data_IF_414375820682
#
_entry.id   IF_414375820682
#
_cell.length_a   1.000
_cell.length_b   1.000
_cell.length_c   1.000
_cell.angle_alpha   90.00
_cell.angle_beta   90.00
_cell.angle_gamma   90.00
#
_symmetry.space_group_name_H-M   'P 1'
#
loop_
_entity.id
_entity.type
_entity.pdbx_description
1 polymer ?
#
# COMPACT_ATOMS: atom_id res chain seq x y z
N UNK A 1 -8.50 -23.77 11.76
CA UNK A 1 -6.67 -22.72 11.12
C UNK A 1 -6.52 -22.98 9.81
N UNK A 2 -6.25 -22.14 9.05
CA UNK A 2 -5.91 -22.18 7.59
C UNK A 2 -4.51 -21.43 7.76
N UNK A 3 -3.31 -22.49 7.97
CA UNK A 3 -1.68 -22.32 7.31
C UNK A 3 -1.70 -21.25 5.92
N UNK A 4 -1.69 -20.08 6.09
CA UNK A 4 -1.01 -19.44 5.03
C UNK A 4 0.24 -19.81 4.72
N UNK A 5 0.95 -20.28 4.07
CA UNK A 5 2.36 -20.43 3.38
C UNK A 5 2.45 -19.14 2.17
N UNK A 6 2.78 -18.41 3.14
CA UNK A 6 3.20 -16.98 2.00
C UNK A 6 4.58 -17.37 1.68
N UNK A 7 4.31 -17.05 0.16
CA UNK A 7 5.61 -17.67 -0.89
C UNK A 7 5.64 -15.99 -1.31
N UNK A 8 7.09 -16.05 -1.96
CA UNK A 8 7.71 -15.22 -2.14
C UNK A 8 7.59 -14.02 -3.27
N UNK A 9 6.31 -13.82 -3.77
CA UNK A 9 5.79 -13.24 -4.88
C UNK A 9 4.93 -12.54 -4.54
N UNK A 10 4.39 -11.91 -3.13
CA UNK A 10 3.57 -10.56 -2.70
C UNK A 10 4.42 -9.45 -2.23
N UNK A 11 4.73 -8.62 -2.93
CA UNK A 11 5.71 -7.80 -2.65
C UNK A 11 5.24 -6.37 -2.69
N UNK A 12 4.41 -5.78 -3.52
CA UNK A 12 3.91 -4.40 -3.92
C UNK A 12 2.74 -4.21 -3.12
N UNK A 13 1.38 -4.53 -2.81
CA UNK A 13 0.41 -4.37 -2.43
C UNK A 13 0.38 -4.43 -1.08
N UNK A 14 1.33 -5.36 -0.88
CA UNK A 14 1.97 -5.59 0.56
C UNK A 14 2.37 -4.90 1.69
N UNK A 15 3.13 -3.45 0.79
CA UNK A 15 3.46 -2.51 1.89
C UNK A 15 2.63 -1.54 2.40
N UNK A 16 1.58 -0.98 1.92
CA UNK A 16 0.21 -0.47 2.67
C UNK A 16 -0.35 -0.84 3.52
N UNK A 17 -0.66 -2.10 3.09
CA UNK A 17 -0.95 -3.12 3.94
C UNK A 17 -0.42 -3.64 5.53
N UNK A 18 1.20 -3.75 5.30
CA UNK A 18 2.28 -3.86 6.03
C UNK A 18 2.42 -2.65 6.80
N UNK A 19 2.56 -1.51 6.54
CA UNK A 19 1.94 -0.38 6.89
C UNK A 19 1.50 -0.22 8.17
N UNK A 20 0.00 -0.26 7.47
CA UNK A 20 -1.17 -0.10 8.68
C UNK A 20 -1.44 -1.24 9.49
N UNK A 21 -1.01 -2.33 9.18
CA UNK A 21 -0.46 -3.47 10.59
C UNK A 21 -0.03 -3.09 11.52
N UNK A 22 1.23 -2.63 11.18
CA UNK A 22 2.61 -1.96 11.95
C UNK A 22 1.89 -1.01 12.57
N UNK A 23 1.20 -0.28 12.31
CA UNK A 23 0.29 1.01 13.16
C UNK A 23 -1.01 0.47 13.73
N UNK A 24 -1.61 -0.19 13.74
CA UNK A 24 -2.22 -1.64 14.58
C UNK A 24 -3.33 -0.90 13.67
N UNK A 25 -3.72 -0.02 12.67
CA UNK A 25 -4.80 0.18 12.33
C UNK A 25 -5.52 -0.81 11.20
N UNK A 26 -6.67 -0.69 11.34
CA UNK A 26 -7.64 -1.42 10.75
C UNK A 26 -8.51 -1.00 9.23
N UNK A 27 -8.52 -1.06 8.17
CA UNK A 27 -8.91 -0.90 7.01
C UNK A 27 -10.21 0.31 6.89
N UNK A 28 -10.68 0.28 8.11
CA UNK A 28 -11.70 1.39 8.10
C UNK A 28 -11.32 2.53 9.24
N UNK A 29 -10.53 2.20 9.88
CA UNK A 29 -9.61 3.07 10.49
C UNK A 29 -8.84 3.94 9.48
N UNK A 30 -8.13 3.68 8.59
CA UNK A 30 -7.59 4.01 7.18
C UNK A 30 -8.58 4.54 6.69
N UNK A 31 -9.68 4.19 6.14
CA UNK A 31 -10.03 4.67 5.80
C UNK A 31 -10.84 6.10 6.22
N UNK A 32 -11.32 6.04 7.07
CA UNK A 32 -11.33 7.22 7.54
C UNK A 32 -10.51 8.48 7.82
N UNK A 33 -9.23 8.12 7.99
CA UNK A 33 -8.23 8.84 7.98
C UNK A 33 -8.00 9.26 6.42
N UNK A 34 -8.39 8.88 5.47
CA UNK A 34 -8.30 9.04 4.10
C UNK A 34 -9.71 9.75 3.66
N UNK A 35 -10.71 9.59 4.78
CA UNK A 35 -11.85 10.22 3.78
C UNK A 35 -12.50 9.53 2.79
N UNK A 36 -12.16 8.46 3.08
CA UNK A 36 -12.38 7.37 1.50
C UNK A 36 -13.60 5.99 2.40
N UNK A 37 -13.99 5.02 1.37
CA UNK A 37 -14.83 4.34 1.60
C UNK A 37 -13.35 3.01 2.42
N UNK A 38 -14.05 2.03 3.55
CA UNK A 38 -13.52 0.78 3.81
C UNK A 38 -13.21 -0.39 2.40
N UNK A 39 -13.98 0.24 2.02
CA UNK A 39 -14.30 -1.25 0.53
C UNK A 39 -13.09 -0.52 -0.18
N UNK A 40 -12.98 0.68 -0.12
CA UNK A 40 -11.99 1.08 -1.67
C UNK A 40 -10.44 0.94 -0.39
N UNK A 41 -10.18 1.14 0.62
CA UNK A 41 -8.53 0.68 1.25
C UNK A 41 -8.47 -0.60 0.59
N UNK A 42 -9.94 -1.61 1.09
CA UNK A 42 -9.59 -3.03 0.74
C UNK A 42 -9.37 -3.33 -0.86
N UNK A 43 -9.81 -2.95 -1.85
CA UNK A 43 -9.22 -3.02 -2.89
C UNK A 43 -8.10 -2.53 -3.54
N UNK A 44 -7.08 -1.64 -2.83
CA UNK A 44 -5.99 -1.12 -2.82
C UNK A 44 -5.35 -2.06 -2.28
N UNK A 45 -5.41 -2.44 -1.32
CA UNK A 45 -4.21 -3.32 -0.25
C UNK A 45 -4.45 -5.16 -0.95
N UNK A 46 -5.24 -5.28 -2.48
CA UNK A 46 -5.74 -6.58 -2.67
C UNK A 46 -4.23 -7.01 -3.08
N UNK A 47 -3.47 -8.60 -3.04
CA UNK A 47 -2.63 -8.99 -3.95
C UNK A 47 -2.72 -9.66 -5.31
N UNK A 48 -4.56 -9.47 -5.67
CA UNK A 48 -4.67 -9.96 -6.84
C UNK A 48 -6.09 -8.80 -7.57
N UNK A 49 -4.95 -8.03 -8.84
CA UNK A 49 -5.45 -6.53 -9.40
C UNK A 49 -5.92 -5.82 -8.37
N UNK A 50 -4.61 -5.18 -7.97
CA UNK A 50 -4.55 -3.96 -6.69
C UNK A 50 -5.16 -2.57 -7.77
N UNK A 51 -6.07 -1.70 -7.04
CA UNK A 51 -6.55 -0.24 -7.83
C UNK A 51 -5.53 0.60 -7.18
N UNK A 52 -4.66 1.33 -8.60
CA UNK A 52 -3.90 2.77 -8.01
C UNK A 52 -4.95 3.90 -7.58
N UNK A 53 -4.98 4.52 -6.38
CA UNK A 53 -5.43 5.17 -5.47
C UNK A 53 -5.37 6.20 -6.03
N UNK A 54 -6.36 7.44 -6.65
CA UNK A 54 -6.35 8.40 -7.23
C UNK A 54 -5.39 9.40 -6.61
N UNK A 55 -5.06 10.65 -6.98
CA UNK A 55 -3.91 11.38 -6.54
C UNK A 55 -4.19 12.00 -5.31
N UNK A 56 -5.68 12.55 -4.97
CA UNK A 56 -5.75 13.01 -3.60
C UNK A 56 -5.38 11.97 -2.76
N UNK A 57 -5.98 10.78 -2.80
CA UNK A 57 -5.63 9.45 -1.90
C UNK A 57 -4.08 9.42 -1.61
N UNK A 58 -3.60 9.40 -2.58
CA UNK A 58 -2.01 8.99 -2.71
C UNK A 58 -1.48 9.89 -2.03
N UNK A 59 -1.47 11.41 -2.30
CA UNK A 59 -1.12 12.60 -1.51
C UNK A 59 -1.05 12.66 -0.15
N UNK A 60 -2.82 11.96 0.18
CA UNK A 60 -2.71 11.77 2.06
C UNK A 60 -2.31 10.75 2.38
N UNK A 61 -2.23 9.60 1.45
CA UNK A 61 -1.44 8.57 2.14
C UNK A 61 0.36 8.40 2.28
N UNK A 62 0.67 9.63 1.35
CA UNK A 62 2.15 9.90 1.68
C UNK A 62 2.39 10.68 2.75
N UNK A 63 1.46 11.86 3.08
CA UNK A 63 1.20 12.52 4.45
C UNK A 63 1.02 11.82 5.64
N UNK A 64 0.10 11.25 5.73
CA UNK A 64 0.02 10.30 7.14
C UNK A 64 0.97 9.11 7.17
N UNK A 65 1.96 8.89 6.54
CA UNK A 65 2.47 7.64 5.99
C UNK A 65 4.13 7.86 6.58
N UNK A 66 4.20 9.52 6.60
CA UNK A 66 5.73 10.06 6.59
C UNK A 66 6.46 9.74 5.70
N UNK A 67 5.75 9.14 4.26
CA UNK A 67 6.99 8.43 2.96
C UNK A 67 7.25 7.41 3.01
N UNK A 68 6.98 6.61 4.29
CA UNK A 68 7.00 4.99 4.56
C UNK A 68 6.20 4.20 3.15
N UNK A 69 5.01 4.94 2.60
CA UNK A 69 4.56 5.04 1.52
C UNK A 69 4.06 5.40 0.82
N UNK A 70 4.78 5.61 -0.51
CA UNK A 70 5.27 6.41 -1.52
C UNK A 70 3.96 6.15 -2.74
N UNK A 71 3.84 7.23 -3.27
CA UNK A 71 2.96 6.85 -4.40
C UNK A 71 3.57 5.89 -5.72
N UNK A 72 5.53 5.78 -6.02
CA UNK A 72 5.60 4.83 -6.84
C UNK A 72 5.55 3.25 -6.04
N UNK A 73 4.77 3.10 -5.09
CA UNK A 73 5.19 1.71 -4.81
C UNK A 73 3.57 0.92 -5.05
N UNK A 74 2.88 2.00 -5.67
CA UNK A 74 1.82 1.55 -6.74
C UNK A 74 1.66 0.84 -8.08
N UNK A 75 2.96 1.55 -8.22
CA UNK A 75 3.12 0.94 -10.03
C UNK A 75 4.29 0.15 -9.98
N UNK A 76 4.50 -0.55 -11.20
CA UNK A 76 5.99 -1.39 -11.50
C UNK A 76 6.71 -0.89 -12.14
N UNK A 77 7.40 0.44 -11.40
CA UNK A 77 8.37 1.10 -11.95
C UNK A 77 9.57 0.25 -11.20
N UNK A 78 10.72 0.39 -12.39
CA UNK A 78 12.09 -0.16 -11.98
C UNK A 78 12.67 0.89 -11.07
N UNK A 79 13.29 0.79 -9.90
CA UNK A 79 13.77 1.77 -9.19
C UNK A 79 15.11 2.59 -9.50
N UNK A 80 14.92 3.88 -9.72
CA UNK A 80 16.34 4.51 -10.77
C UNK A 80 16.91 4.61 -10.38
N UNK A 81 17.29 4.66 -8.33
CA UNK A 81 18.43 4.84 -7.75
C UNK A 81 19.23 3.68 -7.94
N UNK A 82 18.38 2.34 -8.27
CA UNK A 82 19.23 1.02 -8.68
C UNK A 82 20.05 1.54 -9.61
N UNK A 83 20.75 2.34 -10.61
CA UNK A 83 20.95 2.43 -11.80
C UNK A 83 21.66 3.65 -11.75
N UNK A 84 22.94 4.11 -10.52
CA UNK A 84 23.54 5.01 -10.43
C UNK A 84 25.06 4.32 -9.91
N UNK A 85 24.90 3.18 -9.63
CA UNK A 85 26.00 2.37 -9.12
C UNK A 85 26.80 1.25 -10.12
N UNK A 86 27.24 1.96 -11.57
CA UNK A 86 28.00 1.26 -12.13
C UNK A 86 29.03 2.25 -12.42
#
# INVERSE_FOLDING_TARGET
MRNICVTEWDVWTVKLANWRKMHGLTQAALADELGCSQSYVSQIERADDPIVPGKDILARLYEISGGDVQPNDFYDLPDLNSREAA
#
